data_IF_790378109744
#
_entry.id   IF_790378109744
#
_cell.length_a   1.000
_cell.length_b   1.000
_cell.length_c   1.000
_cell.angle_alpha   90.00
_cell.angle_beta   90.00
_cell.angle_gamma   90.00
#
_symmetry.space_group_name_H-M   'P 1'
#
loop_
_entity.id
_entity.type
_entity.pdbx_description
1 polymer ?
#
# COMPACT_ATOMS: atom_id res chain seq x y z
N UNK A 1 11.27 10.07 -8.44
CA UNK A 1 9.50 10.30 -8.87
C UNK A 1 8.71 9.58 -7.97
N UNK A 2 7.35 10.44 -7.54
CA UNK A 2 6.37 10.44 -6.86
C UNK A 2 5.61 9.68 -7.14
N UNK A 3 5.11 8.41 -6.74
CA UNK A 3 3.96 7.77 -7.42
C UNK A 3 2.68 7.42 -6.28
N UNK A 4 1.65 7.96 -6.85
CA UNK A 4 0.46 7.62 -5.72
C UNK A 4 0.06 6.41 -5.97
N UNK A 5 -0.26 5.60 -4.74
CA UNK A 5 -0.35 4.22 -4.63
C UNK A 5 -1.99 4.00 -4.12
N UNK A 6 -3.17 3.83 -4.09
CA UNK A 6 -4.46 3.84 -3.91
C UNK A 6 -5.18 2.44 -4.11
N UNK A 7 -5.49 1.86 -2.89
CA UNK A 7 -5.66 0.13 -2.79
C UNK A 7 -7.15 0.49 -1.78
N UNK A 8 -8.21 0.05 -2.40
CA UNK A 8 -9.60 -0.44 -2.02
C UNK A 8 -9.68 -1.78 -2.40
N UNK A 9 -10.17 -2.41 -1.03
CA UNK A 9 -10.61 -3.89 -0.74
C UNK A 9 -12.10 -4.30 -0.29
N UNK A 10 -12.64 -4.67 -0.85
CA UNK A 10 -13.99 -4.99 -0.51
C UNK A 10 -14.05 -6.08 0.95
N UNK A 11 -15.53 -5.27 1.84
CA UNK A 11 -15.49 -5.55 2.89
C UNK A 11 -15.30 -6.85 3.53
N UNK A 12 -15.71 -7.79 2.59
CA UNK A 12 -15.81 -9.26 2.88
C UNK A 12 -14.69 -9.83 2.59
N UNK A 13 -13.94 -9.79 1.83
CA UNK A 13 -12.24 -10.05 1.62
C UNK A 13 -11.46 -9.34 2.38
N UNK A 14 -11.48 -8.68 2.87
CA UNK A 14 -10.93 -8.00 4.14
C UNK A 14 -11.37 -8.47 5.27
N UNK A 15 -12.33 -9.02 5.69
CA UNK A 15 -12.49 -9.65 6.97
C UNK A 15 -12.06 -10.41 6.99
N UNK A 16 -12.30 -11.86 6.06
CA UNK A 16 -11.48 -13.09 5.80
C UNK A 16 -9.74 -12.48 6.06
N UNK A 17 -9.71 -11.65 5.19
CA UNK A 17 -8.37 -11.85 5.36
C UNK A 17 -7.90 -11.05 6.54
N UNK A 18 -8.35 -10.83 7.53
CA UNK A 18 -8.13 -10.48 8.88
C UNK A 18 -8.20 -11.94 9.31
N UNK A 19 -9.20 -12.29 9.28
CA UNK A 19 -9.49 -13.67 10.63
C UNK A 19 -8.20 -14.51 10.33
N UNK A 20 -8.27 -14.56 8.89
CA UNK A 20 -6.79 -15.57 8.48
C UNK A 20 -5.50 -14.42 8.93
N UNK A 21 -5.09 -13.85 9.49
CA UNK A 21 -4.01 -12.95 9.99
C UNK A 21 -3.52 -12.31 8.54
N UNK A 22 -3.59 -12.71 7.38
CA UNK A 22 -2.83 -11.96 6.27
C UNK A 22 -3.14 -10.83 5.41
N UNK A 23 -4.00 -10.21 6.37
CA UNK A 23 -4.05 -8.65 5.87
C UNK A 23 -2.74 -7.88 6.34
N UNK A 24 -2.69 -8.62 7.66
CA UNK A 24 -1.44 -7.99 8.65
C UNK A 24 -0.14 -7.78 7.92
N UNK A 25 0.31 -9.27 7.62
CA UNK A 25 1.43 -9.71 7.22
C UNK A 25 1.44 -9.64 5.76
N UNK A 26 0.87 -9.38 4.90
CA UNK A 26 0.99 -8.54 3.54
C UNK A 26 0.78 -7.07 3.89
N UNK A 27 0.28 -6.63 4.48
CA UNK A 27 0.29 -5.11 5.12
C UNK A 27 1.99 -4.93 5.74
N UNK A 28 2.79 -5.62 6.17
CA UNK A 28 3.96 -5.47 7.17
C UNK A 28 4.60 -5.50 6.01
N UNK A 29 4.86 -6.38 4.83
CA UNK A 29 5.49 -6.71 3.84
C UNK A 29 5.51 -4.85 2.95
N UNK A 30 4.21 -4.59 2.72
CA UNK A 30 3.99 -3.69 1.20
C UNK A 30 5.08 -2.64 2.37
N UNK A 31 4.57 -2.30 3.17
CA UNK A 31 5.72 -0.96 4.26
C UNK A 31 6.59 -1.35 4.08
N UNK A 32 7.31 -2.64 4.64
CA UNK A 32 8.55 -2.90 4.25
C UNK A 32 9.45 -2.68 2.73
N UNK A 33 9.10 -3.12 1.95
CA UNK A 33 8.97 -3.26 0.19
C UNK A 33 9.20 -1.99 0.21
N UNK A 34 7.74 -1.10 -0.19
CA UNK A 34 7.76 -0.02 -0.45
C UNK A 34 7.74 1.44 0.08
N UNK A 35 8.75 1.23 1.34
CA UNK A 35 8.56 2.31 2.07
C UNK A 35 8.25 4.20 1.78
N UNK A 36 7.06 3.50 1.87
CA UNK A 36 5.91 4.97 1.49
C UNK A 36 6.63 5.95 2.03
N UNK A 37 6.84 7.40 1.69
CA UNK A 37 7.27 8.89 2.46
C UNK A 37 5.78 9.05 3.27
N UNK A 38 4.74 8.93 2.57
CA UNK A 38 3.37 9.08 3.66
C UNK A 38 2.42 7.56 3.26
N UNK A 39 1.68 7.17 4.59
CA UNK A 39 0.94 6.09 4.28
C UNK A 39 -0.50 7.06 4.93
N UNK A 40 -1.59 6.58 4.42
CA UNK A 40 -3.23 6.94 5.04
C UNK A 40 -3.59 5.50 5.07
N UNK A 41 -4.73 5.35 6.08
CA UNK A 41 -5.79 4.45 6.07
C UNK A 41 -6.83 5.37 6.40
N UNK A 42 -7.55 5.19 5.69
CA UNK A 42 -9.30 5.85 5.59
C UNK A 42 -10.21 4.73 5.02
N UNK A 43 -11.57 5.46 5.60
CA UNK A 43 -12.34 4.64 4.91
C UNK A 43 -13.07 5.67 3.36
N UNK A 44 -13.00 4.66 2.49
CA UNK A 44 -13.85 5.66 1.08
C UNK A 44 -14.86 4.82 0.58
N UNK A 45 -15.95 5.18 0.20
CA UNK A 45 -17.22 4.21 -0.34
C UNK A 45 -17.63 3.32 0.71
N UNK A 46 -17.28 3.78 1.94
CA UNK A 46 -17.84 2.39 3.10
C UNK A 46 -16.78 1.26 3.06
N UNK A 47 -15.41 1.16 2.04
CA UNK A 47 -14.62 0.16 2.00
C UNK A 47 -13.35 0.72 2.57
N UNK A 48 -12.78 -0.71 3.24
CA UNK A 48 -11.07 -0.52 3.89
C UNK A 48 -10.18 0.06 2.98
N UNK A 49 -9.96 1.58 2.46
CA UNK A 49 -8.34 1.98 1.85
C UNK A 49 -7.18 2.66 2.21
N UNK A 50 -5.96 2.22 1.22
CA UNK A 50 -5.09 2.82 1.85
C UNK A 50 -4.52 3.44 0.60
N UNK A 51 -4.22 4.74 1.24
CA UNK A 51 -2.83 5.74 0.08
C UNK A 51 -1.31 5.96 0.45
N UNK A 52 -1.09 5.63 -0.37
CA UNK A 52 0.28 5.52 -0.10
C UNK A 52 0.87 6.17 -1.20
N UNK A 53 1.98 7.04 -0.65
CA UNK A 53 2.60 8.12 -1.30
C UNK A 53 4.49 7.58 -1.42
N UNK A 54 4.38 6.58 -2.63
CA UNK A 54 6.03 6.71 -2.24
C UNK A 54 6.64 7.31 -3.55
N UNK A 55 8.22 7.45 -3.03
CA UNK A 55 9.06 7.87 -3.40
C UNK A 55 10.25 6.83 -4.12
N UNK A 56 10.54 6.95 -6.01
CA UNK A 56 10.80 6.05 -6.65
C UNK A 56 12.08 6.60 -6.44
N UNK A 57 13.42 5.96 -6.09
CA UNK A 57 14.44 6.92 -6.40
C UNK A 57 14.73 6.44 -7.98
N UNK A 58 14.89 7.29 -8.77
CA UNK A 58 15.90 7.14 -10.61
C UNK A 58 17.18 6.80 -9.99
N UNK A 59 17.29 5.68 -10.00
CA UNK A 59 18.83 5.09 -10.36
C UNK A 59 19.18 4.85 -11.66
N UNK A 60 18.85 5.63 -12.43
CA UNK A 60 19.08 5.77 -14.25
C UNK A 60 20.86 6.34 -14.33
N UNK A 61 21.51 5.36 -13.87
CA UNK A 61 22.91 5.76 -14.26
C UNK A 61 23.13 5.69 -15.98
N UNK A 62 22.87 6.55 -16.35
CA UNK A 62 23.01 6.88 -18.26
C UNK A 62 24.78 6.25 -18.27
N UNK A 63 25.16 5.41 -18.41
CA UNK A 63 26.37 5.22 -19.31
C UNK A 63 26.56 5.43 -20.29
N UNK A 64 27.41 7.08 -20.74
CA UNK A 64 27.67 7.17 -21.52
C UNK A 64 29.31 6.78 -21.92
#
# INVERSE_FOLDING_TARGET
>A
MRFFVKVSIDTATTNEAIKNNKLGETLNQIMGDLQPEAAYFISEDGVRTALLFVNMESNAVLYF
#
